data_IF_715449490522
#
_entry.id   IF_715449490522
#
_cell.length_a   1.000
_cell.length_b   1.000
_cell.length_c   1.000
_cell.angle_alpha   90.00
_cell.angle_beta   90.00
_cell.angle_gamma   90.00
#
_symmetry.space_group_name_H-M   'P 1'
#
loop_
_entity.id
_entity.type
_entity.pdbx_description
1 polymer ?
#
# COMPACT_ATOMS: atom_id res chain seq x y z
N UNK A 1 1.18 3.67 -18.33
CA UNK A 1 1.30 4.63 -17.09
C UNK A 1 0.47 3.93 -16.05
N UNK A 2 1.87 3.91 -14.71
CA UNK A 2 1.14 3.42 -13.59
C UNK A 2 -0.20 3.77 -12.31
N UNK A 3 -0.72 4.53 -12.77
CA UNK A 3 -1.84 5.27 -12.05
C UNK A 3 -2.98 3.72 -11.56
N UNK A 4 -3.21 3.78 -10.68
CA UNK A 4 -4.36 2.94 -10.37
C UNK A 4 -5.82 3.54 -10.26
N UNK A 5 -6.48 3.20 -10.63
CA UNK A 5 -8.25 3.46 -10.93
C UNK A 5 -8.68 2.52 -10.18
N UNK A 6 -9.50 3.21 -8.74
CA UNK A 6 -10.42 2.38 -8.21
C UNK A 6 -11.90 1.85 -8.81
N UNK A 7 -12.09 0.79 -8.55
CA UNK A 7 -13.31 -0.14 -8.82
C UNK A 7 -13.99 -1.36 -8.29
N UNK A 8 -15.38 -1.94 -8.45
CA UNK A 8 -15.50 -2.72 -7.37
C UNK A 8 -15.04 -4.16 -6.87
N UNK A 9 -14.07 -4.04 -7.96
CA UNK A 9 -13.77 -5.36 -7.88
C UNK A 9 -12.09 -5.47 -6.55
N UNK A 10 -11.98 -3.70 -6.22
CA UNK A 10 -10.97 -3.91 -5.08
C UNK A 10 -11.87 -3.85 -3.70
N UNK A 11 -12.89 -3.85 -3.72
CA UNK A 11 -14.04 -3.96 -2.29
C UNK A 11 -14.13 -5.28 -1.58
N UNK A 12 -13.85 -5.27 -0.29
CA UNK A 12 -13.70 -6.55 0.59
C UNK A 12 -14.62 -6.36 1.63
N UNK A 13 -15.92 -5.82 1.22
CA UNK A 13 -16.98 -5.47 1.48
C UNK A 13 -17.12 -5.20 2.93
N UNK A 14 -16.23 -4.08 3.29
CA UNK A 14 -16.09 -3.65 4.68
C UNK A 14 -16.32 -1.81 4.10
N UNK A 15 -16.44 -0.63 4.13
CA UNK A 15 -16.71 0.27 4.03
C UNK A 15 -15.61 0.93 3.92
N UNK A 16 -15.27 0.59 5.33
CA UNK A 16 -14.53 1.36 6.52
C UNK A 16 -12.95 1.17 5.45
N UNK A 17 -12.54 -0.21 5.29
CA UNK A 17 -11.37 -1.03 4.98
C UNK A 17 -11.73 -0.51 3.17
N UNK A 18 -12.37 -0.19 2.82
CA UNK A 18 -12.71 0.29 1.43
C UNK A 18 -12.22 1.90 1.32
N UNK A 19 -12.88 2.44 2.02
CA UNK A 19 -12.25 3.74 1.76
C UNK A 19 -10.55 4.13 2.54
N UNK A 20 -10.05 3.77 3.20
CA UNK A 20 -8.86 3.43 3.66
C UNK A 20 -8.01 2.57 2.28
N UNK A 21 -8.34 1.79 1.65
CA UNK A 21 -7.52 1.52 0.36
C UNK A 21 -7.85 2.30 -0.89
N UNK A 22 -9.46 3.04 -0.70
CA UNK A 22 -8.85 4.17 -1.84
C UNK A 22 -7.90 5.32 -1.47
N UNK A 23 -7.60 5.76 -0.28
CA UNK A 23 -6.92 6.47 0.30
C UNK A 23 -5.38 6.05 -0.07
N UNK A 24 -5.01 5.22 0.57
CA UNK A 24 -4.06 4.45 -0.37
C UNK A 24 -3.59 4.41 -1.12
N UNK A 25 -4.23 4.20 -2.54
CA UNK A 25 -4.25 3.92 -3.58
C UNK A 25 -3.94 5.97 -4.33
N UNK A 26 -4.71 6.35 -3.65
CA UNK A 26 -4.52 7.60 -3.90
C UNK A 26 -3.56 8.50 -3.27
N UNK A 27 -2.46 7.89 -2.58
CA UNK A 27 -1.42 8.16 -2.15
C UNK A 27 -0.38 7.41 -3.47
N UNK A 28 -0.61 6.38 -3.68
CA UNK A 28 0.36 5.55 -4.55
C UNK A 28 -0.05 6.77 -5.91
N UNK A 29 -0.76 7.16 -6.24
CA UNK A 29 -1.23 7.54 -7.18
C UNK A 29 -0.48 8.94 -7.52
N UNK A 30 -0.70 9.95 -6.38
CA UNK A 30 0.59 11.63 -6.17
C UNK A 30 1.59 10.73 -6.49
N UNK A 31 2.18 9.60 -5.88
CA UNK A 31 3.77 9.12 -6.12
C UNK A 31 4.48 9.18 -7.28
N UNK A 32 3.24 8.38 -8.28
CA UNK A 32 3.27 8.45 -9.54
C UNK A 32 3.43 9.62 -10.52
N UNK A 33 2.77 10.70 -10.00
CA UNK A 33 2.13 11.95 -10.51
C UNK A 33 3.23 12.37 -10.34
N UNK A 34 4.12 12.63 -9.09
CA UNK A 34 5.21 13.23 -8.91
C UNK A 34 6.68 12.89 -9.97
N UNK A 35 6.66 11.58 -10.16
CA UNK A 35 7.55 11.21 -10.36
C UNK A 35 7.55 11.58 -12.08
N UNK A 36 6.31 11.71 -12.51
CA UNK A 36 6.04 11.64 -14.10
C UNK A 36 5.58 13.08 -14.42
N UNK A 37 5.30 13.78 -13.50
CA UNK A 37 4.83 15.67 -13.95
C UNK A 37 5.94 16.96 -13.73
N UNK A 38 6.33 15.99 -12.91
CA UNK A 38 7.73 17.08 -12.17
C UNK A 38 8.78 17.76 -12.99
N UNK A 39 8.84 18.77 -12.99
CA UNK A 39 10.63 18.95 -12.84
C UNK A 39 11.48 18.36 -12.12
N UNK A 40 12.86 17.89 -12.70
CA UNK A 40 14.12 17.21 -11.91
C UNK A 40 14.31 17.85 -10.69
N UNK A 41 14.59 18.60 -10.08
CA UNK A 41 14.67 19.72 -9.00
C UNK A 41 13.57 19.35 -8.19
N UNK A 42 12.23 18.90 -8.29
CA UNK A 42 11.23 18.94 -7.19
C UNK A 42 10.64 17.34 -6.89
N UNK A 43 11.04 16.64 -7.94
CA UNK A 43 10.76 14.80 -8.44
C UNK A 43 11.33 14.44 -6.86
N UNK A 44 12.80 14.66 -6.51
CA UNK A 44 13.29 14.04 -5.31
C UNK A 44 12.61 14.40 -4.30
N UNK A 45 12.20 15.45 -3.72
CA UNK A 45 11.25 15.73 -2.40
C UNK A 45 9.77 15.18 -2.76
N UNK A 46 9.47 15.60 -3.57
CA UNK A 46 8.23 14.79 -3.35
C UNK A 46 7.82 13.59 -3.52
N UNK A 47 8.30 12.82 -4.17
CA UNK A 47 8.52 11.51 -4.14
C UNK A 47 8.74 11.18 -2.91
N UNK A 48 10.20 11.19 -2.40
CA UNK A 48 10.64 10.81 -0.67
C UNK A 48 9.07 10.95 0.21
N UNK A 49 8.39 12.44 -0.28
CA UNK A 49 7.55 12.52 1.33
C UNK A 49 6.42 11.97 0.93
N UNK A 50 5.91 11.69 -0.44
CA UNK A 50 4.67 10.60 -1.14
C UNK A 50 4.96 9.36 -0.21
N UNK A 51 6.42 9.14 -0.74
CA UNK A 51 6.69 7.45 -0.12
C UNK A 51 6.24 7.22 1.78
N UNK A 52 7.04 8.38 2.20
CA UNK A 52 7.04 8.49 3.68
C UNK A 52 5.66 8.45 4.02
N UNK A 53 4.30 9.41 3.20
CA UNK A 53 3.49 9.31 3.91
C UNK A 53 2.30 7.90 3.52
N UNK A 54 2.88 7.48 2.69
CA UNK A 54 2.15 6.19 2.23
C UNK A 54 2.69 5.16 3.44
N UNK A 55 3.68 4.92 3.56
CA UNK A 55 4.56 4.54 4.55
C UNK A 55 3.67 4.63 5.84
N UNK A 56 3.57 5.87 6.32
CA UNK A 56 3.09 6.05 7.55
C UNK A 56 1.37 5.69 7.28
N UNK A 57 0.47 5.99 6.69
CA UNK A 57 -0.88 5.08 6.41
C UNK A 57 -0.80 4.06 6.18
N UNK A 58 0.21 3.10 5.34
CA UNK A 58 0.39 1.77 5.33
C UNK A 58 0.44 1.08 6.84
N UNK A 59 0.85 1.60 7.57
CA UNK A 59 1.23 0.93 8.82
C UNK A 59 -0.31 1.03 10.16
N UNK A 60 -0.83 2.17 9.31
CA UNK A 60 -2.37 2.78 10.39
C UNK A 60 -3.09 2.02 9.96
N UNK A 61 -3.01 1.64 8.43
CA UNK A 61 -4.05 0.48 7.84
C UNK A 61 -3.82 -0.70 8.40
N UNK A 62 -2.88 -1.36 8.37
CA UNK A 62 -2.83 -2.28 8.42
C UNK A 62 -2.72 -2.85 9.91
N UNK A 63 -2.41 -2.10 10.70
CA UNK A 63 -3.05 -2.30 11.88
C UNK A 63 -4.68 -2.29 12.17
N UNK A 64 -5.56 -1.37 11.74
CA UNK A 64 -7.20 -1.53 11.79
C UNK A 64 -7.66 -2.93 10.86
N UNK A 65 -6.55 -3.43 9.91
CA UNK A 65 -7.01 -4.08 9.32
C UNK A 65 -6.83 -5.81 9.97
N UNK A 66 -5.81 -5.51 10.54
CA UNK A 66 -5.20 -7.16 11.41
C UNK A 66 -6.40 -7.12 12.93
N UNK A 67 -6.69 -5.75 13.25
CA UNK A 67 -7.57 -5.81 14.51
C UNK A 67 -8.86 -6.53 14.13
N UNK A 68 -9.48 -5.72 12.40
CA UNK A 68 -10.92 -6.53 11.93
C UNK A 68 -10.57 -8.04 12.03
N UNK A 69 -9.42 -8.78 11.57
CA UNK A 69 -9.29 -10.06 11.26
C UNK A 69 -9.38 -10.98 12.74
N UNK A 70 -8.58 -9.86 13.77
CA UNK A 70 -8.76 -10.82 14.87
C UNK A 70 -10.26 -11.13 15.25
N UNK A 71 -11.11 -9.99 14.94
CA UNK A 71 -12.73 -9.74 15.35
C UNK A 71 -13.36 -11.02 14.41
N UNK A 72 -12.61 -11.22 13.45
CA UNK A 72 -13.40 -12.33 12.59
C UNK A 72 -12.92 -13.65 12.99
N UNK A 73 -12.08 -13.71 13.73
CA UNK A 73 -11.03 -14.94 14.44
C UNK A 73 -10.57 -15.69 12.50
N UNK A 74 -10.27 -15.06 11.86
CA UNK A 74 -9.81 -15.32 10.55
C UNK A 74 -8.35 -16.44 10.97
N UNK A 75 -8.46 -17.87 10.52
CA UNK A 75 -7.32 -18.64 10.55
C UNK A 75 -6.31 -18.33 10.39
N UNK A 76 -5.75 -17.31 9.19
CA UNK A 76 -4.83 -16.99 8.43
C UNK A 76 -4.19 -15.79 8.73
N UNK A 77 -4.50 -15.19 9.63
CA UNK A 77 -3.88 -13.86 10.35
C UNK A 77 -2.79 -13.83 10.60
N UNK A 78 -2.37 -14.58 11.23
CA UNK A 78 -0.41 -14.81 11.22
C UNK A 78 0.24 -14.78 10.26
N UNK A 79 -0.09 -15.30 8.85
CA UNK A 79 0.42 -15.28 7.65
C UNK A 79 0.62 -13.93 6.98
N UNK A 80 -1.23 -12.99 7.27
CA UNK A 80 -1.57 -12.00 6.65
C UNK A 80 -0.72 -11.01 7.62
N UNK A 81 -0.91 -10.93 9.27
CA UNK A 81 0.40 -10.08 9.27
C UNK A 81 1.94 -10.18 9.22
N UNK A 82 2.35 -11.25 8.81
CA UNK A 82 3.77 -11.48 8.10
C UNK A 82 3.43 -10.73 6.95
N UNK A 83 2.66 -10.85 5.79
CA UNK A 83 3.21 -10.30 4.39
C UNK A 83 2.56 -8.83 4.49
N UNK A 84 2.28 -7.70 5.72
CA UNK A 84 1.86 -6.33 5.89
C UNK A 84 3.62 -6.53 6.57
N UNK A 85 4.16 -6.83 7.51
CA UNK A 85 5.55 -6.65 7.89
C UNK A 85 6.23 -6.38 6.83
N UNK A 86 6.32 -7.48 6.02
CA UNK A 86 7.53 -7.44 4.83
C UNK A 86 7.28 -6.26 4.01
N UNK A 87 6.19 -6.25 3.81
CA UNK A 87 6.13 -4.66 3.24
C UNK A 87 6.61 -3.64 3.81
N UNK A 88 6.11 -3.34 4.91
CA UNK A 88 6.96 -2.32 5.60
C UNK A 88 8.09 -2.10 5.63
N UNK A 89 8.69 -3.27 5.94
CA UNK A 89 10.25 -3.11 5.93
C UNK A 89 10.86 -2.58 4.90
N UNK A 90 10.13 -3.53 3.59
CA UNK A 90 10.66 -3.22 2.21
C UNK A 90 10.49 -1.61 2.13
N UNK A 91 9.85 -1.43 2.61
CA UNK A 91 9.28 0.38 2.22
C UNK A 91 10.34 1.38 3.19
N UNK A 92 10.51 0.72 4.23
CA UNK A 92 11.33 1.66 5.34
C UNK A 92 12.70 1.06 4.75
N UNK A 93 13.46 0.33 3.93
CA UNK A 93 14.80 0.13 3.49
C UNK A 93 15.20 1.38 2.39
N UNK A 94 13.64 1.49 1.41
CA UNK A 94 13.69 1.71 0.23
C UNK A 94 13.80 3.62 0.99
N UNK A 95 13.14 4.01 1.85
CA UNK A 95 13.15 5.29 2.32
C UNK A 95 14.37 5.65 3.06
N UNK A 96 14.74 4.45 3.74
CA UNK A 96 16.16 4.83 3.84
C UNK A 96 17.19 5.32 3.44
N UNK A 97 17.44 4.34 2.09
CA UNK A 97 18.33 4.65 1.19
C UNK A 97 17.92 5.77 0.49
N UNK A 98 16.35 6.28 0.09
CA UNK A 98 16.43 7.79 -0.46
C UNK A 98 16.87 8.99 0.25
N UNK A 99 16.91 8.45 1.32
CA UNK A 99 17.08 9.67 2.38
C UNK A 99 18.72 9.74 2.64
N UNK A 100 19.27 8.62 2.25
CA UNK A 100 20.74 8.52 2.34
C UNK A 100 21.32 8.89 1.29
N UNK A 101 21.17 9.47 0.08
CA UNK A 101 21.20 9.64 -1.54
C UNK A 101 21.73 8.11 -2.24
N UNK A 102 21.65 6.98 -1.71
CA UNK A 102 21.74 6.12 -2.33
C UNK A 102 20.95 5.61 -2.95
N UNK A 103 19.74 5.92 -3.17
CA UNK A 103 18.19 4.98 -4.23
C UNK A 103 17.81 6.29 -4.75
N UNK A 104 17.28 6.48 -5.63
CA UNK A 104 16.59 7.26 -6.19
C UNK A 104 15.10 6.41 -6.67
N UNK A 105 14.21 7.25 -6.20
CA UNK A 105 12.50 6.92 -6.67
C UNK A 105 12.47 7.03 -7.94
N UNK A 106 12.11 5.53 -8.99
CA UNK A 106 12.24 5.40 -9.94
C UNK A 106 10.96 4.65 -10.69
N UNK A 107 10.87 4.62 -12.06
CA UNK A 107 9.82 3.69 -12.50
C UNK A 107 10.08 2.42 -11.92
N UNK A 108 11.17 1.53 -12.21
CA UNK A 108 11.38 0.24 -11.55
C UNK A 108 10.55 0.19 -9.95
N UNK A 109 10.72 1.06 -9.04
CA UNK A 109 10.33 1.00 -8.08
C UNK A 109 9.40 1.32 -7.64
N UNK A 110 8.57 2.42 -8.53
CA UNK A 110 6.65 2.05 -8.52
C UNK A 110 6.00 1.36 -8.78
N UNK A 111 6.73 0.44 -9.96
CA UNK A 111 5.77 -0.36 -10.42
C UNK A 111 6.04 -2.01 -9.11
N UNK A 112 7.20 -1.76 -8.23
CA UNK A 112 7.18 -3.06 -7.26
C UNK A 112 6.35 -2.48 -6.67
N UNK A 113 6.07 -1.55 -6.09
CA UNK A 113 5.23 -1.10 -5.23
C UNK A 113 3.41 -1.08 -5.53
N UNK A 114 3.12 -0.65 -6.48
CA UNK A 114 1.99 -1.07 -7.37
C UNK A 114 1.48 -2.30 -7.54
N UNK A 115 2.69 -3.06 -7.82
CA UNK A 115 2.29 -4.71 -7.82
C UNK A 115 2.09 -5.08 -6.53
N UNK A 116 2.70 -4.77 -5.68
CA UNK A 116 2.39 -5.66 -4.58
C UNK A 116 1.08 -4.87 -3.58
N UNK A 117 0.70 -3.63 -4.04
CA UNK A 117 -0.56 -2.85 -3.78
C UNK A 117 -1.55 -3.66 -4.34
N UNK A 118 -1.88 -4.04 -5.70
CA UNK A 118 -2.67 -4.43 -5.90
C UNK A 118 -2.98 -5.96 -5.97
N UNK A 119 -1.63 -6.83 -5.81
CA UNK A 119 -1.69 -8.04 -5.46
C UNK A 119 -2.05 -8.65 -4.10
N UNK A 120 -1.93 -7.67 -2.99
CA UNK A 120 -2.48 -7.44 -1.44
C UNK A 120 -3.84 -7.51 -1.77
N UNK A 121 -4.32 -6.02 -1.94
CA UNK A 121 -6.14 -5.99 -2.39
C UNK A 121 -6.68 -6.97 -2.78
N UNK A 122 -6.09 -7.05 -3.94
CA UNK A 122 -6.98 -8.55 -4.83
C UNK A 122 -7.07 -9.65 -4.46
N UNK A 123 -5.81 -10.08 -3.91
CA UNK A 123 -5.99 -11.49 -3.52
C UNK A 123 -5.86 -12.16 -2.17
N UNK A 124 -5.07 -11.06 -1.20
CA UNK A 124 -4.40 -11.16 0.55
C UNK A 124 -5.96 -10.76 1.16
N UNK A 125 -6.31 -9.52 0.36
CA UNK A 125 -7.47 -8.82 1.30
C UNK A 125 -8.61 -9.52 1.00
N UNK A 126 -8.90 -9.95 -0.04
CA UNK A 126 -10.10 -10.62 -0.38
C UNK A 126 -9.97 -12.20 0.12
N UNK A 127 -9.17 -12.88 0.68
CA UNK A 127 -9.36 -13.76 1.58
C UNK A 127 -9.80 -13.78 3.17
N UNK A 128 -9.74 -12.76 2.97
CA UNK A 128 -10.78 -12.67 4.94
C UNK A 128 -11.56 -11.80 4.34
N UNK A 129 -12.02 -11.68 3.24
CA UNK A 129 -13.39 -10.78 2.71
C UNK A 129 -14.31 -12.30 2.83
N UNK A 130 -13.97 -13.07 1.68
CA UNK A 130 -14.60 -14.28 1.26
C UNK A 130 -14.76 -15.05 3.16
N UNK A 131 -13.88 -15.01 3.47
CA UNK A 131 -13.87 -15.93 5.04
C UNK A 131 -15.35 -14.81 5.80
N UNK A 132 -15.16 -13.71 5.86
CA UNK A 132 -16.17 -13.06 6.21
C UNK A 132 -17.48 -13.57 6.18
N UNK A 133 -17.61 -13.60 4.94
CA UNK A 133 -19.36 -13.38 4.25
C UNK A 133 -19.37 -14.97 4.47
N UNK A 134 -18.88 -15.90 4.20
CA UNK A 134 -19.19 -17.32 4.36
C UNK A 134 -18.98 -18.03 5.55
N UNK A 135 -19.39 -17.24 6.53
CA UNK A 135 -19.61 -17.58 7.86
C UNK A 135 -20.95 -17.27 8.50
#
# INVERSE_FOLDING_TARGET
>A
MARIEWDDSFSVGNSEIDDQHKRWIDLYNKMDEALTGGGVASIDSLAGEALAAMNDYAHNHFKFEEAYMAKLNYPKLVEHRRIHRDFEDMIYRYNREINDGQLFLNSSLIKIIRNWLLDHILHEDKKYSAFAQGS
#
